data_IF_949637238955
#
_entry.id   IF_949637238955
#
_cell.length_a   1.000
_cell.length_b   1.000
_cell.length_c   1.000
_cell.angle_alpha   90.00
_cell.angle_beta   90.00
_cell.angle_gamma   90.00
#
_symmetry.space_group_name_H-M   'P 1'
#
loop_
_entity.id
_entity.type
_entity.pdbx_description
1 polymer ?
#
# COMPACT_ATOMS: atom_id res chain seq x y z
N UNK A 1 -10.18 -9.84 2.41
CA UNK A 1 -11.45 -8.91 2.37
C UNK A 1 -10.11 -7.73 2.39
N UNK A 2 -10.61 -6.80 1.11
CA UNK A 2 -9.89 -5.35 0.91
C UNK A 2 -10.19 -4.58 2.11
N UNK A 3 -8.92 -3.57 2.00
CA UNK A 3 -9.44 -2.42 3.00
C UNK A 3 -10.55 -1.95 2.85
N UNK A 4 -11.13 -1.18 3.74
CA UNK A 4 -12.11 0.20 3.16
C UNK A 4 -12.08 1.00 3.07
N UNK A 5 -12.49 1.22 1.37
CA UNK A 5 -11.58 2.73 0.75
C UNK A 5 -11.90 4.10 1.60
N UNK A 6 -10.95 4.80 1.43
CA UNK A 6 -10.60 5.83 2.16
C UNK A 6 -9.59 5.29 3.52
N UNK A 7 -8.88 3.69 3.85
CA UNK A 7 -7.81 3.51 4.48
C UNK A 7 -6.45 4.46 4.05
N UNK A 8 -5.79 4.62 4.51
CA UNK A 8 -4.34 5.30 4.19
C UNK A 8 -3.01 4.42 4.85
N UNK A 9 -2.73 3.66 3.87
CA UNK A 9 -1.71 3.03 4.45
C UNK A 9 -0.05 3.69 3.99
N UNK A 10 0.42 4.10 5.00
CA UNK A 10 1.83 4.81 5.33
C UNK A 10 2.90 3.93 5.53
N UNK A 11 4.05 3.99 4.61
CA UNK A 11 5.30 2.79 4.30
C UNK A 11 5.94 4.23 4.39
N UNK A 12 7.44 4.24 5.27
CA UNK A 12 8.54 4.52 5.39
C UNK A 12 9.46 3.45 4.49
N UNK A 13 10.43 4.45 3.33
CA UNK A 13 11.05 3.24 2.44
C UNK A 13 12.28 4.71 1.92
N UNK A 14 13.38 3.74 2.66
CA UNK A 14 14.56 5.34 2.29
C UNK A 14 14.58 6.31 2.49
N UNK A 15 14.29 6.75 4.17
CA UNK A 15 13.73 8.02 4.28
C UNK A 15 12.86 8.59 3.96
N UNK A 16 12.10 7.90 2.73
CA UNK A 16 10.83 8.84 2.50
C UNK A 16 9.50 8.24 2.93
N UNK A 17 8.58 8.92 3.34
CA UNK A 17 7.02 8.67 3.46
C UNK A 17 6.28 8.41 2.44
N UNK A 18 6.04 7.42 2.06
CA UNK A 18 4.88 6.84 1.14
C UNK A 18 3.33 6.26 1.81
N UNK A 19 2.95 7.60 1.44
CA UNK A 19 1.33 7.25 1.74
C UNK A 19 0.45 6.63 0.69
N UNK A 20 -0.57 6.06 1.14
CA UNK A 20 -0.89 5.19 -0.10
C UNK A 20 -2.68 5.29 0.34
N UNK A 21 -3.58 5.76 -0.46
CA UNK A 21 -4.97 6.02 -0.11
C UNK A 21 -5.74 4.47 -0.69
N UNK A 22 -6.07 3.89 0.05
CA UNK A 22 -6.89 2.84 -0.75
C UNK A 22 -8.15 3.42 -1.13
N UNK A 23 -8.73 3.40 -2.86
CA UNK A 23 -10.12 3.35 -3.38
C UNK A 23 -10.51 2.45 -3.59
N UNK A 24 -11.85 3.07 -3.82
CA UNK A 24 -12.86 1.85 -4.09
C UNK A 24 -12.44 1.30 -5.03
N UNK A 25 -11.66 1.91 -6.28
CA UNK A 25 -11.71 1.03 -7.60
C UNK A 25 -10.15 0.18 -7.14
N UNK A 26 -9.42 0.90 -6.37
CA UNK A 26 -8.01 0.25 -5.98
C UNK A 26 -6.98 1.23 -5.46
N UNK A 27 -5.83 1.82 -5.64
CA UNK A 27 -5.22 2.61 -4.59
C UNK A 27 -4.92 3.87 -5.33
N UNK A 28 -4.42 4.53 -4.22
CA UNK A 28 -3.61 6.07 -5.38
C UNK A 28 -2.41 6.10 -4.25
N UNK A 29 -1.19 6.94 -4.46
CA UNK A 29 -0.19 7.03 -4.43
C UNK A 29 0.25 8.81 -4.98
N UNK A 30 0.38 9.21 -3.94
CA UNK A 30 1.20 10.81 -4.30
C UNK A 30 0.32 11.52 -5.50
N UNK A 31 -1.23 11.25 -5.15
CA UNK A 31 -2.04 11.82 -6.28
C UNK A 31 -2.03 10.79 -7.91
N UNK A 32 -1.39 9.46 -7.83
CA UNK A 32 -1.68 8.66 -9.26
C UNK A 32 -2.17 7.57 -8.66
N UNK A 33 -3.72 7.03 -9.17
CA UNK A 33 -4.04 6.08 -9.35
C UNK A 33 -3.14 5.00 -9.55
N UNK A 34 -3.29 3.97 -8.79
CA UNK A 34 -2.78 2.27 -9.39
C UNK A 34 -3.79 1.01 -8.89
N UNK A 35 -3.60 0.74 -9.94
CA UNK A 35 -4.54 -1.03 -9.85
C UNK A 35 -4.26 -1.55 -8.54
N UNK A 36 -2.89 -1.93 -8.03
CA UNK A 36 -2.59 -2.94 -6.87
C UNK A 36 -1.43 -2.35 -6.15
N UNK A 37 -1.38 -2.51 -5.02
CA UNK A 37 -0.24 -2.57 -3.99
C UNK A 37 1.22 -3.46 -4.33
N UNK A 38 1.08 -3.60 -4.66
CA UNK A 38 2.40 -4.60 -5.91
C UNK A 38 2.76 -3.49 -6.68
N UNK A 39 1.54 -3.16 -7.60
CA UNK A 39 2.30 -2.11 -8.31
C UNK A 39 2.76 -0.94 -7.89
N UNK A 40 2.85 -0.37 -7.28
CA UNK A 40 3.35 0.97 -6.18
C UNK A 40 4.43 0.34 -5.22
N UNK A 41 4.82 -0.66 -4.37
CA UNK A 41 5.83 -1.19 -4.11
C UNK A 41 6.90 -1.57 -4.94
N UNK A 42 6.33 -2.15 -6.19
CA UNK A 42 7.10 -1.86 -7.53
C UNK A 42 7.59 -0.52 -8.02
N UNK A 43 7.38 0.25 -7.96
CA UNK A 43 7.18 1.40 -7.98
C UNK A 43 8.07 2.73 -6.85
N UNK A 44 7.96 2.24 -5.78
CA UNK A 44 8.99 2.17 -4.92
C UNK A 44 10.21 1.71 -4.36
N UNK A 45 10.08 0.31 -4.71
CA UNK A 45 11.57 -0.14 -4.52
C UNK A 45 12.20 -0.43 -5.75
N UNK A 46 11.60 -0.57 -7.14
CA UNK A 46 11.84 -0.94 -8.18
C UNK A 46 11.97 -2.19 -8.64
N UNK A 47 11.68 -2.70 -7.67
CA UNK A 47 11.70 -4.42 -7.70
C UNK A 47 10.22 -5.04 -7.31
N UNK A 48 10.20 -6.33 -7.64
CA UNK A 48 8.77 -6.90 -7.27
C UNK A 48 8.94 -7.40 -6.05
N UNK A 49 8.33 -6.87 -5.05
CA UNK A 49 7.50 -7.01 -4.00
C UNK A 49 6.25 -7.63 -4.26
N UNK A 50 5.88 -8.50 -3.26
CA UNK A 50 4.41 -8.39 -2.75
C UNK A 50 3.93 -7.13 -1.76
N UNK A 51 2.99 -6.51 -2.60
CA UNK A 51 2.49 -5.27 -1.85
C UNK A 51 2.22 -5.34 -0.85
N UNK A 52 1.43 -6.36 -0.65
CA UNK A 52 0.11 -6.80 0.82
C UNK A 52 1.86 -6.99 2.36
N UNK A 53 2.54 -7.43 1.61
CA UNK A 53 4.23 -7.74 3.02
C UNK A 53 4.38 -6.59 2.90
N UNK A 54 5.41 -5.62 1.74
CA UNK A 54 5.65 -4.19 1.59
C UNK A 54 4.70 -3.37 2.75
N UNK A 55 3.11 -3.44 2.36
CA UNK A 55 2.83 -2.12 2.85
C UNK A 55 2.04 -2.91 4.85
N UNK A 56 2.59 -3.93 5.08
CA UNK A 56 2.51 -4.55 6.31
C UNK A 56 1.23 -5.03 6.43
N UNK A 57 0.10 -5.67 5.44
CA UNK A 57 -0.90 -5.78 5.62
C UNK A 57 -1.54 -6.87 5.51
N UNK A 58 -0.29 -8.01 5.57
CA UNK A 58 -0.66 -9.77 5.97
C UNK A 58 -0.88 -9.96 7.42
N UNK A 59 -1.62 -9.75 7.69
CA UNK A 59 -2.81 -10.34 8.89
C UNK A 59 -2.10 -9.75 10.44
N UNK A 60 -2.74 -8.53 10.58
CA UNK A 60 -3.00 -7.88 12.04
C UNK A 60 -4.03 -8.56 12.02
N UNK A 61 -4.22 -9.88 12.39
CA UNK A 61 -5.15 -10.12 13.45
C UNK A 61 -5.36 -8.68 15.05
N UNK A 62 -6.25 -7.93 14.75
CA UNK A 62 -6.76 -7.11 15.30
C UNK A 62 -6.08 -7.62 17.09
N UNK A 63 -5.28 -7.97 17.68
CA UNK A 63 -4.69 -8.16 19.10
C UNK A 63 -6.28 -8.11 19.58
N UNK A 64 -6.87 -9.57 20.06
CA UNK A 64 -7.86 -9.81 21.12
C UNK A 64 -7.05 -11.00 21.87
#
# INVERSE_FOLDING_TARGET
>A
TMPIAGTRLIREWQGVEHIVTVTADGFEWQGRPYKSLSAIARAITGTRWNGWVFFGLRSRRSRT
#
